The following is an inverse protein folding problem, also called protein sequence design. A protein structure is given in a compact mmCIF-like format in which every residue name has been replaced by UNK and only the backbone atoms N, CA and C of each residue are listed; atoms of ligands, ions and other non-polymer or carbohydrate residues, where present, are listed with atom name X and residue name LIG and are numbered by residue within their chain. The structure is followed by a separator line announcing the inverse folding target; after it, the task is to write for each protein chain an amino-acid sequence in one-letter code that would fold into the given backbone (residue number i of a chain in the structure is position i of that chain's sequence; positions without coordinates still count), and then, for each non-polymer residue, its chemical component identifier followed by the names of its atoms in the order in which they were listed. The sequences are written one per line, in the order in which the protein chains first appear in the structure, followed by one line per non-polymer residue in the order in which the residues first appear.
data_IF_533169290072
#
_entry.id   IF_533169290072
#
_cell.length_a   1.000
_cell.length_b   1.000
_cell.length_c   1.000
_cell.angle_alpha   90.00
_cell.angle_beta   90.00
_cell.angle_gamma   90.00
#
_symmetry.space_group_name_H-M   'P 1'
#
loop_
_entity.id
_entity.type
_entity.pdbx_description
1 polymer ?
#
# COMPACT_ATOMS: atom_id res chain seq x y z
N UNK A 1 -8.67 28.04 -30.21
CA UNK A 1 -9.11 27.77 -28.36
C UNK A 1 -8.31 26.13 -28.09
N UNK A 2 -6.99 26.29 -27.67
CA UNK A 2 -5.83 25.51 -26.63
C UNK A 2 -5.30 26.05 -25.48
N UNK A 3 -6.18 26.76 -24.60
CA UNK A 3 -5.75 26.79 -23.03
C UNK A 3 -6.91 26.15 -22.42
N UNK A 4 -6.34 25.64 -20.98
CA UNK A 4 -6.87 25.12 -19.89
C UNK A 4 -6.70 23.57 -19.74
N UNK A 5 -6.01 22.36 -20.53
CA UNK A 5 -5.52 21.42 -20.15
C UNK A 5 -4.96 21.36 -18.71
N UNK A 6 -3.96 22.30 -18.75
CA UNK A 6 -3.03 22.33 -17.73
C UNK A 6 -3.33 22.64 -16.27
N UNK A 7 -4.70 23.73 -16.67
CA UNK A 7 -5.08 24.08 -15.28
C UNK A 7 -5.75 23.07 -14.46
N UNK A 8 -6.45 22.45 -15.80
CA UNK A 8 -7.64 21.25 -14.91
C UNK A 8 -6.94 20.39 -14.28
N UNK A 9 -5.14 19.99 -14.86
CA UNK A 9 -4.72 18.62 -14.48
C UNK A 9 -3.78 19.30 -13.28
N UNK A 10 -3.75 20.98 -12.75
CA UNK A 10 -2.79 21.05 -11.76
C UNK A 10 -4.05 21.12 -10.76
N UNK A 11 -5.36 21.40 -10.89
CA UNK A 11 -6.21 21.31 -10.09
C UNK A 11 -6.79 19.91 -9.62
N UNK A 12 -6.56 18.87 -10.50
CA UNK A 12 -7.09 17.23 -9.94
C UNK A 12 -5.83 16.95 -9.13
N UNK A 13 -4.61 17.13 -9.49
CA UNK A 13 -3.24 17.07 -8.62
C UNK A 13 -3.17 17.17 -7.52
N UNK A 14 -4.08 18.73 -7.71
CA UNK A 14 -4.05 19.44 -5.87
C UNK A 14 -5.38 18.50 -4.81
N UNK A 15 -6.37 18.30 -6.38
CA UNK A 15 -7.50 17.72 -4.70
C UNK A 15 -7.17 16.09 -4.42
N UNK A 16 -6.29 15.25 -5.18
CA UNK A 16 -6.09 14.20 -4.89
C UNK A 16 -4.88 14.23 -3.97
N UNK A 17 -3.80 15.38 -3.98
CA UNK A 17 -2.80 14.96 -2.68
C UNK A 17 -3.61 15.71 -1.72
N UNK A 18 -5.07 16.43 -1.85
CA UNK A 18 -5.79 16.92 -0.49
C UNK A 18 -5.96 15.35 0.78
N UNK A 19 -6.75 15.06 -0.64
CA UNK A 19 -7.39 13.72 -0.25
C UNK A 19 -6.52 12.42 0.58
N UNK A 20 -4.85 12.74 0.26
CA UNK A 20 -4.27 11.57 0.26
C UNK A 20 -3.37 12.34 1.87
N UNK A 21 -3.39 13.78 2.14
CA UNK A 21 -3.08 13.99 3.04
C UNK A 21 -4.35 14.09 4.35
N UNK A 22 -5.42 14.06 3.83
CA UNK A 22 -6.64 13.87 4.81
C UNK A 22 -6.85 11.86 5.52
N UNK A 23 -6.07 11.23 4.56
CA UNK A 23 -6.07 9.85 4.91
C UNK A 23 -4.79 9.93 5.78
N UNK A 24 -3.71 10.40 5.27
CA UNK A 24 -2.41 10.26 6.10
C UNK A 24 -2.37 11.34 7.57
N UNK A 25 -3.25 12.13 7.55
CA UNK A 25 -2.93 13.11 8.96
C UNK A 25 -3.53 11.93 10.18
N UNK A 26 -4.59 11.22 9.76
CA UNK A 26 -5.43 10.20 10.68
C UNK A 26 -4.01 9.38 11.29
N UNK A 27 -3.23 8.97 10.52
CA UNK A 27 -2.23 8.28 11.39
C UNK A 27 -1.27 9.06 11.99
N UNK A 28 -0.79 8.47 12.99
CA UNK A 28 -0.29 9.51 14.03
C UNK A 28 1.28 10.37 13.47
N UNK A 29 1.05 11.65 13.14
CA UNK A 29 2.70 11.83 12.76
C UNK A 29 3.83 12.44 14.04
N UNK A 30 4.73 11.37 13.81
CA UNK A 30 5.79 11.98 15.34
C UNK A 30 7.09 12.75 14.01
N UNK A 31 6.96 14.16 15.18
CA UNK A 31 8.41 14.56 14.19
C UNK A 31 9.16 14.06 15.55
N UNK A 32 9.70 13.16 15.16
CA UNK A 32 10.67 12.61 16.43
C UNK A 32 11.76 12.33 15.54
N UNK A 33 13.87 13.11 15.90
CA UNK A 33 14.41 13.06 15.55
C UNK A 33 14.86 12.08 14.54
N UNK A 34 16.03 11.67 13.21
CA UNK A 34 16.64 10.62 12.58
C UNK A 34 17.41 10.10 13.04
N UNK A 35 16.90 9.33 14.13
CA UNK A 35 17.91 8.27 14.28
C UNK A 35 17.62 7.58 12.94
N UNK A 36 18.67 7.17 12.33
CA UNK A 36 19.21 6.75 10.82
C UNK A 36 17.64 5.64 10.56
N UNK A 37 17.00 5.66 9.61
CA UNK A 37 15.77 4.84 9.79
C UNK A 37 16.09 3.57 8.92
N UNK A 38 16.25 2.49 9.83
CA UNK A 38 16.95 1.44 9.09
C UNK A 38 15.74 0.98 8.00
N UNK A 39 15.60 1.37 7.01
CA UNK A 39 14.52 0.51 5.68
C UNK A 39 14.71 -0.90 5.43
N UNK A 40 14.11 -1.91 5.56
CA UNK A 40 14.37 -3.01 5.67
C UNK A 40 13.56 -3.38 4.22
N UNK A 41 13.26 -3.06 3.53
CA UNK A 41 12.25 -3.00 2.45
C UNK A 41 12.05 -1.94 1.40
N UNK A 42 12.10 -2.11 0.26
CA UNK A 42 11.30 -0.98 -0.47
C UNK A 42 10.57 -1.63 -1.83
N UNK A 43 9.56 -0.56 -2.56
CA UNK A 43 8.88 -1.01 -4.18
C UNK A 43 8.65 0.27 -4.36
N UNK A 44 8.98 0.10 -5.94
CA UNK A 44 9.09 1.10 -6.32
C UNK A 44 7.71 0.78 -7.15
N UNK A 45 6.94 1.78 -7.51
CA UNK A 45 5.92 2.08 -8.60
C UNK A 45 6.05 3.10 -9.14
N UNK A 46 5.32 2.73 -11.09
CA UNK A 46 5.25 3.35 -11.63
C UNK A 46 3.77 4.32 -11.88
N UNK A 47 4.03 5.31 -12.12
CA UNK A 47 2.54 6.04 -12.08
C UNK A 47 2.25 6.16 -13.64
N UNK A 48 0.72 6.47 -14.26
CA UNK A 48 0.73 6.26 -15.38
C UNK A 48 -0.06 7.65 -15.54
N UNK A 49 -0.60 8.36 -14.71
CA UNK A 49 -1.07 9.65 -14.90
C UNK A 49 -0.12 10.38 -15.70
N UNK A 50 1.35 10.12 -15.13
CA UNK A 50 2.57 11.52 -15.44
C UNK A 50 3.78 10.50 -16.06
N UNK A 51 4.24 11.06 -16.84
CA UNK A 51 5.54 10.40 -17.60
C UNK A 51 6.61 10.30 -16.86
N UNK A 52 7.16 9.23 -16.56
CA UNK A 52 8.10 9.28 -15.36
C UNK A 52 7.61 9.23 -13.95
N UNK A 53 7.03 9.37 -14.11
CA UNK A 53 6.14 9.17 -12.57
C UNK A 53 6.62 8.52 -11.73
N UNK A 54 6.94 8.43 -10.44
CA UNK A 54 7.19 7.33 -9.85
C UNK A 54 6.71 7.27 -7.98
N UNK A 55 6.43 6.08 -7.52
CA UNK A 55 6.18 6.04 -6.23
C UNK A 55 7.02 5.21 -5.33
N UNK A 56 7.46 5.28 -4.36
CA UNK A 56 8.52 4.56 -3.78
C UNK A 56 7.94 4.43 -2.44
N UNK A 57 7.68 2.85 -2.12
CA UNK A 57 7.00 2.39 -0.72
C UNK A 57 8.33 2.26 -0.04
N UNK A 58 8.85 2.91 1.00
CA UNK A 58 9.86 1.98 1.67
C UNK A 58 9.09 1.37 3.43
N UNK A 59 9.92 0.29 3.86
CA UNK A 59 9.03 -0.10 4.97
C UNK A 59 10.39 -0.33 6.09
N UNK A 60 10.46 -0.06 7.38
CA UNK A 60 11.04 0.03 8.27
C UNK A 60 11.65 -1.16 9.00
N UNK A 61 12.31 -1.17 10.28
CA UNK A 61 12.23 -2.43 11.06
C UNK A 61 11.11 -1.77 12.39
N UNK A 62 9.96 -3.45 12.11
CA UNK A 62 9.04 -3.11 13.80
C UNK A 62 10.45 -2.61 14.92
N UNK A 63 9.94 -1.75 15.88
CA UNK A 63 10.22 -1.78 16.85
C UNK A 63 9.32 -1.64 18.23
N UNK A 64 9.27 -1.44 19.42
CA UNK A 64 8.31 -0.94 20.73
C UNK A 64 8.37 -0.07 20.21
N UNK A 65 6.91 0.59 20.44
CA UNK A 65 6.38 2.21 20.24
C UNK A 65 7.05 2.83 21.45
N UNK A 66 7.86 3.50 21.48
CA UNK A 66 8.60 4.93 22.58
C UNK A 66 6.71 5.39 23.05
N UNK A 67 6.08 5.94 22.51
CA UNK A 67 5.03 6.44 22.84
C UNK A 67 3.87 5.38 23.48
N UNK A 68 4.26 4.10 23.69
CA UNK A 68 3.19 3.33 24.04
C UNK A 68 2.98 3.07 25.84
N UNK A 69 2.26 3.59 26.68
CA UNK A 69 2.33 4.32 27.87
C UNK A 69 2.45 2.60 28.94
N UNK A 70 2.53 1.26 28.43
CA UNK A 70 2.99 0.08 28.94
C UNK A 70 4.38 -0.21 28.58
N UNK A 71 4.91 0.14 27.42
CA UNK A 71 6.22 -0.33 26.47
C UNK A 71 5.64 -2.01 26.19
N UNK A 72 4.15 -1.76 25.81
CA UNK A 72 4.00 -3.49 25.27
C UNK A 72 3.36 -3.15 23.92
N UNK A 73 3.32 -2.37 22.86
CA UNK A 73 2.72 -1.72 21.72
C UNK A 73 4.21 -1.92 20.89
N UNK A 74 3.85 -2.21 19.56
CA UNK A 74 4.64 -2.16 19.18
C UNK A 74 4.21 -1.24 17.69
N UNK A 75 5.74 -0.70 16.86
CA UNK A 75 4.81 0.28 15.59
C UNK A 75 6.27 -0.01 14.65
N UNK A 76 5.96 -0.37 13.47
CA UNK A 76 6.54 -0.24 12.19
C UNK A 76 6.55 0.75 11.32
N UNK A 77 7.66 1.30 10.73
CA UNK A 77 7.98 2.89 10.14
C UNK A 77 7.43 2.27 8.56
N UNK A 78 6.76 3.40 7.62
CA UNK A 78 6.99 3.40 6.65
C UNK A 78 6.94 4.78 6.17
N UNK A 79 7.02 4.59 4.60
CA UNK A 79 7.35 6.17 3.85
C UNK A 79 6.43 6.19 2.33
N UNK A 80 5.72 6.44 2.29
CA UNK A 80 5.19 7.06 0.65
C UNK A 80 5.53 7.96 -0.49
N UNK A 81 6.42 7.90 -0.90
CA UNK A 81 7.81 9.01 -1.63
C UNK A 81 6.75 9.18 -2.80
N UNK A 82 6.51 10.36 -3.99
CA UNK A 82 6.60 10.87 -4.85
C UNK A 82 4.63 10.92 -5.15
N UNK A 83 3.82 10.67 -4.05
CA UNK A 83 2.36 11.12 -3.81
C UNK A 83 2.29 12.42 -3.07
N UNK A 84 3.11 13.51 -2.74
CA UNK A 84 3.09 14.68 -2.28
C UNK A 84 3.32 14.56 -1.11
N UNK A 85 3.35 13.60 -0.20
CA UNK A 85 3.78 13.61 1.60
C UNK A 85 4.65 12.80 1.56
N UNK A 86 6.10 13.01 2.16
CA UNK A 86 7.21 11.83 2.28
C UNK A 86 7.08 11.73 3.98
N UNK A 87 6.21 12.29 4.66
CA UNK A 87 6.34 11.97 6.10
C UNK A 87 6.82 10.57 6.09
N UNK A 88 7.24 10.39 7.37
CA UNK A 88 7.13 8.63 7.59
C UNK A 88 6.02 8.66 8.65
N UNK A 89 5.68 7.71 8.68
CA UNK A 89 4.29 7.11 9.12
C UNK A 89 4.10 5.76 9.63
N UNK A 90 3.22 5.39 10.65
CA UNK A 90 3.38 4.04 11.83
C UNK A 90 2.49 3.57 11.06
N UNK A 91 2.81 2.08 11.40
CA UNK A 91 1.71 1.11 11.54
C UNK A 91 1.67 0.29 12.76
N UNK A 92 0.89 0.64 13.72
CA UNK A 92 1.01 0.11 15.43
C UNK A 92 0.09 -0.98 15.16
N UNK A 93 0.76 -2.27 16.51
CA UNK A 93 0.05 -3.60 16.82
C UNK A 93 0.60 -3.44 18.47
N UNK A 94 -0.14 -4.77 18.62
CA UNK A 94 -0.21 -5.40 19.88
C UNK A 94 1.84 -6.34 19.77
N UNK A 95 2.06 -6.91 18.73
CA UNK A 95 3.53 -7.06 18.61
C UNK A 95 4.34 -6.47 17.04
N UNK A 96 5.65 -7.23 17.13
CA UNK A 96 6.11 -6.64 15.83
C UNK A 96 5.79 -7.36 14.27
N UNK A 97 5.01 -8.12 14.51
CA UNK A 97 4.21 -8.78 13.24
C UNK A 97 3.48 -7.97 13.02
N UNK A 98 2.41 -7.63 14.30
CA UNK A 98 0.91 -6.96 13.58
C UNK A 98 1.11 -5.32 13.01
N UNK A 99 2.17 -5.00 13.63
CA UNK A 99 2.96 -3.55 13.40
C UNK A 99 3.43 -3.50 12.27
N UNK A 100 4.32 -4.76 11.52
CA UNK A 100 4.46 -4.80 10.37
C UNK A 100 2.85 -5.06 9.03
N UNK A 101 2.39 -5.61 9.77
CA UNK A 101 0.88 -6.46 8.59
C UNK A 101 0.05 -5.31 8.66
N UNK A 102 0.00 -4.35 9.87
CA UNK A 102 -0.71 -3.00 9.61
C UNK A 102 -0.27 -2.03 8.91
N UNK A 103 1.19 -1.58 8.99
CA UNK A 103 2.04 -1.23 8.05
C UNK A 103 1.69 -1.33 6.70
N UNK A 104 1.72 -2.71 6.38
CA UNK A 104 1.72 -3.23 4.64
C UNK A 104 -0.33 -2.76 4.70
N UNK A 105 -0.84 -2.61 5.30
CA UNK A 105 -2.59 -2.45 5.09
C UNK A 105 -2.65 -1.08 5.04
N UNK A 106 -1.75 -0.02 5.81
CA UNK A 106 -1.92 1.42 5.67
C UNK A 106 -1.83 1.73 4.46
N UNK A 107 -0.23 1.39 3.93
CA UNK A 107 -0.12 1.44 2.55
C UNK A 107 -0.93 1.17 1.47
N UNK A 108 -1.54 0.05 1.45
CA UNK A 108 -2.39 -0.50 0.39
C UNK A 108 -3.92 0.57 0.50
N UNK A 109 -3.83 0.84 1.60
CA UNK A 109 -4.97 1.75 1.70
C UNK A 109 -5.06 3.06 1.09
N UNK A 110 -3.86 3.48 1.49
CA UNK A 110 -2.93 5.02 1.20
C UNK A 110 -3.20 5.07 -0.20
N UNK A 111 -1.97 3.92 -1.06
CA UNK A 111 -1.75 3.51 -2.62
C UNK A 111 -3.29 3.57 -3.27
N UNK A 112 -4.64 3.49 -2.67
CA UNK A 112 -5.99 2.75 -3.53
C UNK A 112 -6.73 4.61 -3.17
N UNK A 113 -6.66 5.19 -2.10
CA UNK A 113 -7.25 6.71 -1.77
C UNK A 113 -6.77 7.15 -2.95
N UNK A 114 -5.55 7.41 -2.84
CA UNK A 114 -4.72 8.20 -3.84
C UNK A 114 -5.60 8.38 -5.69
N UNK A 115 -6.03 7.35 -5.66
CA UNK A 115 -6.90 7.37 -7.44
C UNK A 115 -4.96 7.84 -8.28
N UNK A 116 -4.61 7.19 -7.54
CA UNK A 116 -3.44 7.48 -8.75
C UNK A 116 -3.35 5.99 -9.80
N UNK A 117 -3.27 5.97 -10.65
CA UNK A 117 -3.12 5.31 -11.37
C UNK A 117 -1.21 4.05 -11.55
N UNK A 118 -1.55 3.63 -10.37
CA UNK A 118 0.04 2.80 -10.16
C UNK A 118 -0.22 1.45 -10.51
N UNK A 119 1.32 1.20 -10.99
CA UNK A 119 1.74 -0.27 -11.33
C UNK A 119 3.08 -1.02 -11.06
N UNK A 120 3.55 -1.92 -11.12
CA UNK A 120 5.07 -2.75 -10.95
C UNK A 120 4.91 -2.34 -12.86
N UNK A 121 6.77 -2.13 -12.35
CA UNK A 121 7.18 -1.70 -13.68
C UNK A 121 7.01 -3.23 -14.80
N UNK A 122 7.19 -4.27 -14.10
CA UNK A 122 7.00 -5.62 -14.79
C UNK A 122 5.52 -6.59 -15.25
N UNK A 123 4.22 -5.51 -14.43
CA UNK A 123 3.50 -5.97 -14.05
C UNK A 123 2.38 -5.39 -15.71
N UNK A 124 1.52 -6.58 -16.76
CA UNK A 124 0.63 -6.01 -17.65
C UNK A 124 -0.64 -5.18 -16.57
N UNK A 125 -0.51 -5.33 -14.96
CA UNK A 125 -2.03 -5.41 -14.50
C UNK A 125 -1.74 -4.32 -13.74
N UNK A 126 -2.98 -3.62 -13.32
CA UNK A 126 -2.88 -2.15 -12.64
C UNK A 126 -2.26 -2.82 -11.05
N UNK A 127 -1.32 -3.71 -10.65
CA UNK A 127 -0.95 -4.47 -9.38
C UNK A 127 -0.47 -3.62 -8.47
N UNK A 128 -0.54 -3.13 -7.59
CA UNK A 128 0.69 -2.55 -6.63
C UNK A 128 0.96 -3.28 -6.01
N UNK A 129 0.96 -4.39 -5.94
CA UNK A 129 1.46 -5.43 -5.05
C UNK A 129 1.11 -6.11 -3.63
N UNK A 130 0.59 -4.80 -3.20
CA UNK A 130 -0.08 -4.80 -1.69
C UNK A 130 -0.99 -5.93 -1.40
N UNK A 131 -0.89 -7.03 -0.41
CA UNK A 131 -2.02 -7.76 -1.01
C UNK A 131 -3.47 -7.36 0.38
N UNK A 132 -4.48 -7.58 -0.25
CA UNK A 132 -5.29 -7.31 1.07
C UNK A 132 -5.47 -8.60 1.95
N UNK A 133 -5.43 -8.04 3.63
CA UNK A 133 -5.79 -9.11 4.17
C UNK A 133 -7.37 -9.59 4.35
N UNK A 134 -7.67 -10.74 4.71
CA UNK A 134 -9.27 -11.29 5.02
C UNK A 134 -9.66 -10.78 6.01
N UNK A 135 -11.01 -10.43 5.77
CA UNK A 135 -11.45 -9.98 7.05
C UNK A 135 -11.72 -10.63 7.91
N UNK A 136 -11.19 -10.72 9.29
CA UNK A 136 -11.57 -11.35 10.48
C UNK A 136 -12.30 -10.81 11.06
N UNK A 137 -13.09 -9.98 11.19
CA UNK A 137 -14.37 -9.31 11.87
C UNK A 137 -15.81 -10.35 12.34
N UNK A 138 -15.96 -10.96 11.04
CA UNK A 138 -17.08 -11.63 10.99
C UNK A 138 -16.72 -13.23 10.90
N UNK A 139 -15.41 -13.42 11.77
CA UNK A 139 -15.23 -14.60 12.79
C UNK A 139 -14.56 -15.83 11.71
N UNK A 140 -14.01 -16.63 12.70
CA UNK A 140 -12.88 -17.84 11.39
C UNK A 140 -13.63 -18.35 10.43
N UNK A 141 -15.18 -18.77 10.43
CA UNK A 141 -15.79 -19.38 9.70
C UNK A 141 -15.99 -18.56 8.22
N UNK A 142 -16.37 -17.61 8.43
CA UNK A 142 -15.88 -16.34 7.33
C UNK A 142 -14.91 -16.53 6.83
N UNK A 143 -13.84 -16.03 7.31
CA UNK A 143 -12.58 -16.69 6.74
C UNK A 143 -12.19 -17.47 5.67
N UNK A 144 -12.02 -18.85 6.19
CA UNK A 144 -12.28 -19.96 6.15
C UNK A 144 -12.71 -20.22 4.35
N UNK A 145 -14.02 -19.47 4.42
CA UNK A 145 -14.82 -19.41 3.54
C UNK A 145 -14.91 -18.61 1.94
N UNK A 146 -13.94 -17.62 2.50
CA UNK A 146 -13.15 -16.70 1.36
C UNK A 146 -11.96 -17.35 1.12
N UNK A 147 -11.02 -17.91 2.33
CA UNK A 147 -9.95 -18.47 1.54
C UNK A 147 -10.07 -19.65 0.88
N UNK A 148 -10.65 -20.54 1.01
CA UNK A 148 -11.34 -21.85 0.08
C UNK A 148 -11.81 -20.73 -1.30
N UNK A 149 -12.89 -20.27 -1.43
CA UNK A 149 -13.31 -19.55 -2.69
C UNK A 149 -11.78 -19.13 -3.08
N UNK A 150 -10.82 -18.32 -3.04
CA UNK A 150 -9.70 -17.76 -3.52
C UNK A 150 -8.93 -19.11 -3.65
N UNK A 151 -8.73 -19.69 -3.38
CA UNK A 151 -7.58 -21.25 -3.73
C UNK A 151 -8.49 -21.97 -5.04
N UNK A 152 -10.11 -21.94 -4.78
CA UNK A 152 -10.70 -22.71 -5.70
C UNK A 152 -10.65 -21.82 -7.34
N UNK A 153 -10.38 -20.42 -6.74
CA UNK A 153 -10.26 -19.31 -8.32
C UNK A 153 -8.81 -19.73 -9.19
N UNK A 154 -7.97 -19.69 -7.76
CA UNK A 154 -6.59 -19.37 -8.48
C UNK A 154 -6.49 -20.73 -9.19
N UNK A 155 -6.86 -22.13 -8.57
CA UNK A 155 -6.74 -23.55 -9.13
C UNK A 155 -7.36 -23.49 -10.98
N UNK A 156 -8.45 -22.99 -10.94
CA UNK A 156 -9.55 -23.11 -11.71
C UNK A 156 -8.69 -22.07 -13.02
N UNK A 157 -8.14 -20.96 -13.04
CA UNK A 157 -7.84 -20.36 -13.63
C UNK A 157 -6.19 -20.39 -14.05
N UNK A 158 -5.47 -21.44 -13.49
CA UNK A 158 -4.22 -22.28 -13.60
C UNK A 158 -4.70 -23.44 -14.27
N UNK A 159 -5.50 -24.13 -14.37
CA UNK A 159 -6.14 -25.39 -15.60
C UNK A 159 -6.45 -24.74 -16.83
N UNK A 160 -6.92 -22.96 -16.88
CA UNK A 160 -7.21 -22.85 -17.95
C UNK A 160 -6.21 -22.57 -19.20
N UNK A 161 -5.02 -21.94 -18.10
CA UNK A 161 -3.72 -21.00 -18.69
C UNK A 161 -3.19 -22.52 -18.94
N UNK A 162 -3.22 -23.73 -18.26
CA UNK A 162 -2.33 -24.91 -19.02
C UNK A 162 -3.04 -25.24 -20.10
N UNK A 163 -4.30 -25.68 -20.07
CA UNK A 163 -4.85 -25.83 -21.49
C UNK A 163 -4.82 -24.92 -22.66
N UNK A 164 -4.58 -23.77 -22.41
CA UNK A 164 -4.83 -22.85 -23.36
C UNK A 164 -3.38 -22.85 -24.17
N UNK A 165 -2.40 -23.33 -23.45
CA UNK A 165 -0.66 -23.51 -23.67
C UNK A 165 -0.70 -24.47 -24.61
N UNK A 166 -1.26 -25.99 -24.14
CA UNK A 166 -1.09 -27.08 -24.77
C UNK A 166 -2.12 -27.31 -26.34
N UNK A 167 -2.68 -26.17 -26.42
CA UNK A 167 -3.84 -25.95 -27.62
C UNK A 167 -2.56 -24.95 -28.53
N UNK A 168 -1.87 -24.55 -28.41
CA UNK A 168 -0.72 -23.79 -28.84
C UNK A 168 0.28 -24.25 -29.34
N UNK A 169 0.58 -25.75 -29.01
CA UNK A 169 1.50 -26.88 -29.75
C UNK A 169 1.25 -27.77 -30.53
#
# INVERSE_FOLDING_TARGET
MLGDERGERRRKAKLVQRGVRDVVMKFAKSTSETREMRWIAERELVRRDVVGGRVIVRLGCPEPDPESPHGRDWRCSFAIEGLGDNSIHYGHGLDSISALQNALRIIRLVLLRSKIPLRRELTKTNDIGFPMAAPVAYGIRFQRKLERYMEAEVKKRGREARRKAQKKQ
#
